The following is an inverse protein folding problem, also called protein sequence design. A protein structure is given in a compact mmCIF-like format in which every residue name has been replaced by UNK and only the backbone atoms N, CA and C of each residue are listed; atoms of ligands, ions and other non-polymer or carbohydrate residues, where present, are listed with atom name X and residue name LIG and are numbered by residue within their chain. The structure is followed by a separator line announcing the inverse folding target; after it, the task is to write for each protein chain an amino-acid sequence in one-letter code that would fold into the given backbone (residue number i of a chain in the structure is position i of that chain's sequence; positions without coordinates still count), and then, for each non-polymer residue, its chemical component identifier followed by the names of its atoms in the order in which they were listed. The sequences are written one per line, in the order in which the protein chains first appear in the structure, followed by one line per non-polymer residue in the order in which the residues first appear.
data_IF_679826802872
#
_entry.id   IF_679826802872
#
_cell.length_a   1.000
_cell.length_b   1.000
_cell.length_c   1.000
_cell.angle_alpha   90.00
_cell.angle_beta   90.00
_cell.angle_gamma   90.00
#
_symmetry.space_group_name_H-M   'P 1'
#
loop_
_entity.id
_entity.type
_entity.pdbx_description
1 polymer ?
#
# COMPACT_ATOMS: atom_id res chain seq x y z
N UNK A 1 -9.23 -7.09 14.78
CA UNK A 1 -8.71 -6.85 12.80
C UNK A 1 -7.84 -5.99 12.36
N UNK A 2 -7.08 -6.42 11.27
CA UNK A 2 -6.25 -5.36 10.04
C UNK A 2 -7.09 -4.18 9.74
N UNK A 3 -6.56 -3.05 9.79
CA UNK A 3 -7.41 -2.08 9.25
C UNK A 3 -7.31 -1.83 7.76
N UNK A 4 -8.03 -1.64 7.41
CA UNK A 4 -8.44 -1.91 5.40
C UNK A 4 -7.73 -0.39 5.19
N UNK A 5 -6.85 -1.24 3.65
CA UNK A 5 -6.51 0.43 2.38
C UNK A 5 -7.14 -0.61 1.28
N UNK A 6 -7.68 0.97 0.71
CA UNK A 6 -8.41 0.52 -0.63
C UNK A 6 -7.51 0.61 -2.05
N UNK A 7 -7.47 -0.22 -2.71
CA UNK A 7 -6.14 0.18 -3.82
C UNK A 7 -7.65 0.34 -5.13
N UNK A 8 -7.60 1.42 -5.65
CA UNK A 8 -8.50 2.24 -7.03
C UNK A 8 -7.58 1.99 -7.87
N UNK A 9 -7.98 1.28 -9.06
CA UNK A 9 -7.14 1.35 -10.50
C UNK A 9 -7.92 1.80 -11.49
N UNK A 10 -8.96 1.83 -11.37
CA UNK A 10 -10.42 2.26 -12.19
C UNK A 10 -11.16 3.65 -11.49
N UNK A 11 -11.99 4.23 -12.22
CA UNK A 11 -12.64 5.55 -12.34
C UNK A 11 -13.91 5.25 -11.47
N UNK A 12 -14.20 4.23 -11.96
CA UNK A 12 -15.65 3.76 -11.70
C UNK A 12 -15.96 2.92 -9.88
N UNK A 13 -14.86 3.44 -9.06
CA UNK A 13 -14.77 2.42 -7.84
C UNK A 13 -14.29 4.32 -6.86
N UNK A 14 -14.72 5.43 -7.37
CA UNK A 14 -14.88 6.69 -6.30
C UNK A 14 -15.84 6.49 -5.56
N UNK A 15 -17.02 5.69 -5.79
CA UNK A 15 -18.17 5.44 -4.97
C UNK A 15 -17.68 4.50 -3.30
N UNK A 16 -16.43 3.94 -3.31
CA UNK A 16 -15.98 3.55 -2.31
C UNK A 16 -14.89 4.09 -1.11
N UNK A 17 -15.31 5.51 -2.05
CA UNK A 17 -14.29 6.50 -0.47
C UNK A 17 -15.81 7.04 0.65
N UNK A 18 -16.31 6.82 0.76
CA UNK A 18 -17.46 6.72 1.66
C UNK A 18 -17.52 5.82 2.74
N UNK A 19 -16.70 4.56 2.42
CA UNK A 19 -16.75 3.61 3.05
C UNK A 19 -16.00 3.86 4.64
N UNK A 20 -16.77 3.75 5.28
CA UNK A 20 -16.71 4.18 7.28
C UNK A 20 -15.51 3.04 7.80
N UNK A 21 -15.17 2.49 7.40
CA UNK A 21 -14.08 1.04 8.16
C UNK A 21 -12.90 1.06 7.38
N UNK A 22 -12.83 2.20 6.62
CA UNK A 22 -11.52 2.35 5.30
C UNK A 22 -11.06 3.63 5.63
N UNK A 23 -9.96 3.92 6.30
CA UNK A 23 -9.27 5.35 6.03
C UNK A 23 -8.15 5.48 5.45
N UNK A 24 -7.68 4.94 4.47
CA UNK A 24 -6.58 4.82 3.54
C UNK A 24 -7.38 4.45 2.37
N UNK A 25 -6.51 5.10 1.39
CA UNK A 25 -6.63 4.60 -0.42
C UNK A 25 -5.45 5.08 -1.07
N UNK A 26 -5.31 3.77 -1.55
CA UNK A 26 -4.05 4.00 -2.85
C UNK A 26 -4.53 3.71 -4.11
N UNK A 27 -4.59 5.55 -4.82
CA UNK A 27 -4.73 5.53 -6.62
C UNK A 27 -3.30 5.09 -7.41
N UNK A 28 -3.94 4.50 -8.13
CA UNK A 28 -3.16 4.26 -9.41
C UNK A 28 -2.53 5.16 -10.46
N UNK A 29 -1.59 5.87 -10.10
CA UNK A 29 -0.53 7.17 -10.96
C UNK A 29 -1.10 6.48 -12.65
N UNK A 30 -1.09 5.79 -13.10
CA UNK A 30 -2.22 5.21 -14.61
C UNK A 30 -3.29 6.12 -14.57
N UNK A 31 -4.38 6.20 -13.52
CA UNK A 31 -5.44 7.28 -13.80
C UNK A 31 -5.17 8.38 -14.19
N UNK A 32 -6.18 9.35 -15.51
CA UNK A 32 -6.00 10.41 -15.80
C UNK A 32 -6.32 11.51 -14.33
N UNK A 33 -4.98 12.39 -14.81
CA UNK A 33 -4.52 13.33 -13.66
C UNK A 33 -6.08 13.90 -13.28
N UNK A 34 -6.69 14.77 -13.53
CA UNK A 34 -7.89 15.07 -13.35
C UNK A 34 -8.89 14.61 -12.74
N UNK A 35 -8.73 13.37 -12.94
CA UNK A 35 -9.38 12.17 -12.31
C UNK A 35 -8.80 11.93 -10.95
N UNK A 36 -7.38 11.77 -10.91
CA UNK A 36 -6.76 11.79 -9.22
C UNK A 36 -7.18 12.69 -8.93
N UNK A 37 -7.43 13.97 -9.29
CA UNK A 37 -7.03 15.41 -8.67
C UNK A 37 -8.33 15.37 -7.98
N UNK A 38 -9.45 14.91 -8.23
CA UNK A 38 -11.33 15.05 -7.44
C UNK A 38 -11.28 14.12 -6.82
N UNK A 39 -10.30 12.77 -6.84
CA UNK A 39 -10.63 11.67 -6.16
C UNK A 39 -9.43 12.23 -4.70
N UNK A 40 -8.93 12.78 -4.92
CA UNK A 40 -7.99 13.41 -4.00
C UNK A 40 -8.49 13.87 -3.19
N UNK A 41 -8.87 14.96 -3.71
CA UNK A 41 -9.62 16.14 -2.98
C UNK A 41 -11.24 15.75 -2.09
N UNK A 42 -11.89 14.65 -3.13
CA UNK A 42 -12.72 13.86 -2.17
C UNK A 42 -12.23 13.07 -1.09
N UNK A 43 -11.26 12.42 -1.00
CA UNK A 43 -10.46 11.66 -0.12
C UNK A 43 -10.23 12.50 1.30
N UNK A 44 -9.78 13.67 1.42
CA UNK A 44 -9.43 14.59 1.78
C UNK A 44 -10.49 15.34 2.52
N UNK A 45 -12.05 15.69 1.83
CA UNK A 45 -12.99 16.12 2.21
C UNK A 45 -13.61 15.09 3.68
N UNK A 46 -12.97 13.47 3.29
CA UNK A 46 -13.65 13.02 4.29
C UNK A 46 -12.61 12.83 5.40
N UNK A 47 -11.83 13.33 5.10
CA UNK A 47 -10.64 13.14 6.17
C UNK A 47 -9.98 11.98 6.29
N UNK A 48 -9.73 11.35 5.19
CA UNK A 48 -9.14 10.08 4.91
C UNK A 48 -7.80 10.38 4.00
N UNK A 49 -7.12 9.19 4.05
CA UNK A 49 -5.65 9.36 3.67
C UNK A 49 -5.66 8.82 2.09
N UNK A 50 -5.15 9.78 1.31
CA UNK A 50 -4.85 9.67 -0.27
C UNK A 50 -3.00 9.10 -0.58
N UNK A 51 -2.77 7.95 -1.17
CA UNK A 51 -1.97 7.30 -1.74
C UNK A 51 -1.40 7.41 -2.94
N UNK A 52 -0.80 7.43 -3.99
CA UNK A 52 -0.37 7.35 -4.84
C UNK A 52 0.55 5.97 -5.40
N UNK A 53 0.07 5.00 -5.75
CA UNK A 53 0.91 3.91 -6.26
C UNK A 53 1.19 4.02 -8.03
N UNK A 54 2.28 3.83 -8.67
CA UNK A 54 2.84 3.31 -10.12
C UNK A 54 4.00 4.23 -10.28
N UNK A 55 4.52 4.83 -11.81
CA UNK A 55 4.82 5.29 -12.21
C UNK A 55 4.63 6.58 -11.78
N UNK A 56 5.86 7.49 -11.72
CA UNK A 56 5.72 9.26 -11.51
C UNK A 56 4.91 9.62 -9.83
N UNK A 57 4.74 8.71 -8.90
CA UNK A 57 3.60 8.75 -8.26
C UNK A 57 4.30 9.45 -7.34
N UNK A 58 5.28 9.61 -6.98
CA UNK A 58 6.81 10.79 -5.92
C UNK A 58 6.15 11.78 -6.87
N UNK A 59 5.88 12.23 -8.10
CA UNK A 59 5.88 13.76 -8.30
C UNK A 59 4.10 14.45 -8.69
N UNK A 60 3.46 13.30 -8.77
CA UNK A 60 1.65 13.25 -8.66
C UNK A 60 1.60 13.57 -7.42
N UNK A 61 2.06 13.02 -6.79
CA UNK A 61 1.75 13.11 -4.93
C UNK A 61 1.78 14.53 -4.40
N UNK A 62 2.92 15.49 -4.99
CA UNK A 62 3.58 16.37 -4.45
C UNK A 62 2.68 17.74 -5.73
N UNK A 63 2.82 17.45 -6.90
CA UNK A 63 1.43 18.37 -7.38
C UNK A 63 0.40 18.41 -7.39
N UNK A 64 -0.53 17.25 -6.99
CA UNK A 64 -1.52 16.63 -6.61
C UNK A 64 -2.27 16.99 -5.59
N UNK A 65 -1.07 17.11 -4.26
CA UNK A 65 -1.55 17.48 -3.05
C UNK A 65 -1.75 15.72 -2.04
N UNK A 66 -1.56 15.10 -2.58
CA UNK A 66 -1.78 13.83 -1.66
C UNK A 66 -0.90 13.65 -0.58
N UNK A 67 -1.72 12.65 0.42
CA UNK A 67 -0.24 12.28 1.54
C UNK A 67 0.71 11.56 1.64
N UNK A 68 0.28 10.45 0.69
CA UNK A 68 1.98 10.50 -0.24
C UNK A 68 1.95 8.97 -1.14
N UNK A 69 2.73 8.27 -0.76
CA UNK A 69 2.84 6.97 -1.96
C UNK A 69 2.97 5.76 -1.32
N UNK A 70 2.81 4.56 -2.25
CA UNK A 70 3.53 3.22 -2.28
C UNK A 70 4.48 2.97 -3.21
N UNK A 71 5.55 3.00 -2.95
CA UNK A 71 6.71 2.65 -3.83
C UNK A 71 6.83 0.88 -3.97
N UNK A 72 6.95 0.53 -5.29
CA UNK A 72 7.14 -0.98 -5.72
C UNK A 72 8.58 -0.82 -5.64
N UNK A 73 9.73 -1.31 -5.12
CA UNK A 73 10.86 -1.53 -5.05
C UNK A 73 10.80 -2.97 -5.08
N UNK A 74 10.55 -4.18 -5.26
CA UNK A 74 10.53 -5.42 -5.23
C UNK A 74 11.38 -6.01 -6.42
N UNK A 75 12.03 -5.11 -7.84
CA UNK A 75 12.51 -5.23 -8.69
C UNK A 75 14.04 -4.60 -8.52
N UNK A 76 13.51 -3.66 -7.24
CA UNK A 76 15.18 -2.79 -7.08
C UNK A 76 16.11 -3.30 -6.62
N UNK A 77 17.93 -2.90 -7.34
CA UNK A 77 19.17 -3.82 -6.56
C UNK A 77 19.42 -2.52 -6.34
N UNK A 78 19.00 -1.30 -5.98
CA UNK A 78 19.64 0.39 -5.23
C UNK A 78 18.43 1.10 -4.08
N UNK A 79 17.93 -0.08 -3.36
CA UNK A 79 16.76 0.31 -2.56
C UNK A 79 17.32 1.18 -1.42
N UNK A 80 18.40 1.38 -0.73
CA UNK A 80 18.89 2.59 -0.17
C UNK A 80 19.11 3.84 -0.57
N UNK A 81 19.52 3.93 -2.01
CA UNK A 81 19.48 4.75 -2.79
C UNK A 81 17.88 5.81 -3.24
N UNK A 82 17.14 4.36 -4.10
CA UNK A 82 15.80 4.93 -4.18
C UNK A 82 15.00 5.22 -3.47
N UNK A 83 15.22 4.76 -1.87
CA UNK A 83 14.66 5.05 -0.88
C UNK A 83 14.62 6.78 -0.33
N UNK A 84 16.47 6.78 -0.62
CA UNK A 84 16.86 8.37 -0.27
C UNK A 84 16.31 9.42 -1.20
N UNK A 85 15.83 9.07 -2.69
CA UNK A 85 15.73 10.12 -3.55
C UNK A 85 14.16 9.95 -3.13
N UNK A 86 13.28 9.17 -3.05
CA UNK A 86 11.76 9.38 -2.60
C UNK A 86 11.67 10.30 -2.00
N UNK A 87 12.24 9.87 -0.39
CA UNK A 87 12.07 10.67 0.69
C UNK A 87 12.57 12.28 0.48
N UNK A 88 13.59 12.80 0.08
CA UNK A 88 14.11 13.98 -0.48
C UNK A 88 12.55 14.63 -1.42
N UNK A 89 12.24 13.87 -2.28
CA UNK A 89 10.81 14.58 -3.05
C UNK A 89 9.90 14.51 -2.41
N UNK A 90 9.28 13.16 -1.30
CA UNK A 90 8.00 13.56 -0.79
C UNK A 90 8.22 14.37 0.48
N UNK A 91 9.05 14.42 1.17
CA UNK A 91 9.20 15.77 2.47
C UNK A 91 8.52 14.61 3.38
N UNK A 92 7.97 15.31 3.86
CA UNK A 92 6.95 14.35 5.29
C UNK A 92 5.84 14.15 4.89
N UNK A 93 5.68 13.28 3.70
CA UNK A 93 4.53 12.76 3.20
C UNK A 93 4.94 11.15 3.08
N UNK A 94 4.20 10.76 3.51
CA UNK A 94 3.98 9.25 3.63
C UNK A 94 4.63 8.30 2.74
N UNK A 95 5.57 7.28 3.40
CA UNK A 95 5.93 6.24 2.34
C UNK A 95 6.18 4.88 2.65
N UNK A 96 4.97 4.08 1.65
CA UNK A 96 4.83 2.83 1.96
C UNK A 96 6.15 2.16 1.14
N UNK A 97 6.24 0.87 1.29
CA UNK A 97 7.30 0.29 0.13
C UNK A 97 7.13 -1.19 0.26
N UNK A 98 6.22 -1.38 -0.65
CA UNK A 98 6.70 -2.81 -1.67
C UNK A 98 7.60 -3.52 -1.57
N UNK A 99 8.11 -4.74 -1.03
CA UNK A 99 9.39 -5.45 -0.19
C UNK A 99 9.31 -6.45 -1.57
N UNK A 100 10.30 -6.77 -2.04
CA UNK A 100 10.34 -8.62 -2.29
C UNK A 100 10.08 -9.08 -1.31
N UNK A 101 9.76 -10.48 -1.57
CA UNK A 101 9.48 -11.45 -0.15
C UNK A 101 10.36 -12.19 0.31
N UNK A 102 11.88 -11.46 0.28
CA UNK A 102 13.03 -11.94 0.85
C UNK A 102 13.38 -11.24 2.26
N UNK A 103 14.21 -11.51 3.10
CA UNK A 103 14.41 -11.59 4.54
C UNK A 103 15.60 -9.81 3.96
N UNK A 104 16.76 -9.86 3.52
CA UNK A 104 17.45 -9.29 3.38
C UNK A 104 17.03 -8.26 2.77
N UNK A 105 16.08 -8.57 1.78
CA UNK A 105 15.43 -6.81 1.65
C UNK A 105 14.95 -6.33 2.49
N UNK A 106 13.57 -6.91 3.03
CA UNK A 106 12.83 -6.29 4.13
C UNK A 106 14.16 -5.61 5.24
N UNK A 107 14.85 -6.44 5.18
CA UNK A 107 15.76 -5.70 6.41
C UNK A 107 16.30 -4.23 6.02
N UNK A 108 16.60 -4.50 4.67
CA UNK A 108 17.40 -2.82 4.18
C UNK A 108 16.53 -2.08 3.96
N UNK A 109 14.50 -2.09 3.53
CA UNK A 109 13.68 -1.65 3.42
C UNK A 109 13.77 -0.70 4.71
N UNK A 110 13.40 -1.76 5.70
CA UNK A 110 13.27 -1.38 7.37
C UNK A 110 14.37 -0.21 7.39
N UNK A 111 15.50 -0.71 7.51
CA UNK A 111 16.22 0.37 7.83
C UNK A 111 16.23 1.58 7.18
N UNK A 112 15.92 1.74 6.43
CA UNK A 112 15.46 2.97 5.60
C UNK A 112 14.32 3.72 6.08
N UNK A 113 13.45 2.78 7.04
CA UNK A 113 12.20 3.99 7.65
C UNK A 113 11.30 4.43 6.96
N UNK A 114 10.66 3.30 5.97
CA UNK A 114 9.42 4.08 5.65
C UNK A 114 8.46 3.85 6.77
N UNK A 115 7.49 4.45 5.90
CA UNK A 115 5.88 4.95 6.80
C UNK A 115 5.61 3.22 7.51
N UNK A 116 5.36 2.29 6.31
CA UNK A 116 5.27 0.79 6.55
C UNK A 116 5.52 0.21 5.30
N UNK A 117 5.47 -1.57 5.68
CA UNK A 117 6.18 -2.06 4.35
C UNK A 117 5.04 -2.95 3.70
N UNK A 118 4.87 -3.34 2.49
CA UNK A 118 3.88 -4.27 2.31
C UNK A 118 4.39 -5.63 1.75
N UNK A 119 4.18 -6.83 1.78
CA UNK A 119 4.23 -7.92 1.28
C UNK A 119 3.02 -8.37 0.44
N UNK A 120 2.97 -8.78 -0.99
CA UNK A 120 2.27 -8.97 -2.04
C UNK A 120 2.31 -10.31 -1.70
N UNK A 121 0.90 -10.93 -1.49
CA UNK A 121 0.87 -12.59 -1.11
C UNK A 121 0.69 -12.67 -2.88
N UNK A 122 0.85 -13.93 -3.13
CA UNK A 122 0.75 -14.84 -4.31
C UNK A 122 0.23 -16.26 -3.35
N UNK A 123 -0.34 -17.13 -3.96
CA UNK A 123 -1.28 -18.30 -3.14
C UNK A 123 -0.38 -19.61 -3.97
N UNK A 124 0.73 -19.21 -4.62
CA UNK A 124 1.66 -19.79 -5.12
C UNK A 124 2.93 -19.01 -4.52
N UNK A 125 3.70 -19.96 -3.43
CA UNK A 125 4.74 -19.30 -2.69
C UNK A 125 4.06 -18.85 -1.06
N UNK A 126 2.61 -19.00 -1.18
CA UNK A 126 2.07 -18.18 0.21
C UNK A 126 2.64 -18.61 1.41
N UNK A 127 3.11 -19.86 1.72
CA UNK A 127 3.69 -20.43 3.17
C UNK A 127 5.35 -19.65 3.17
N UNK A 128 5.93 -19.35 2.10
CA UNK A 128 7.35 -18.96 2.32
C UNK A 128 7.28 -17.01 2.69
N UNK A 129 6.02 -16.68 2.28
CA UNK A 129 5.76 -14.82 2.04
C UNK A 129 5.39 -14.93 3.84
N UNK A 130 4.50 -16.27 4.25
CA UNK A 130 3.83 -15.88 5.79
C UNK A 130 4.79 -16.29 6.71
N UNK A 131 6.16 -17.12 6.38
CA UNK A 131 7.25 -17.57 7.27
C UNK A 131 8.29 -16.08 7.50
N UNK A 132 8.29 -15.41 6.35
CA UNK A 132 8.76 -13.90 5.95
C UNK A 132 8.24 -12.90 7.05
N UNK A 133 6.61 -12.82 7.15
CA UNK A 133 5.74 -11.58 7.89
C UNK A 133 6.06 -12.37 8.71
N UNK A 134 6.01 -13.57 9.45
CA UNK A 134 5.90 -13.73 11.23
C UNK A 134 7.43 -13.60 11.06
N UNK A 135 8.40 -13.78 10.57
CA UNK A 135 9.86 -13.51 11.27
C UNK A 135 9.88 -12.02 11.47
N UNK A 136 8.96 -11.02 9.98
CA UNK A 136 9.15 -10.09 10.24
C UNK A 136 8.87 -8.89 11.20
N UNK A 137 7.32 -9.69 11.33
CA UNK A 137 6.00 -9.08 12.76
C UNK A 137 7.39 -9.70 14.65
N UNK A 138 8.00 -10.41 14.59
CA UNK A 138 9.26 -10.56 15.55
C UNK A 138 10.17 -9.03 15.90
N UNK A 139 10.53 -9.07 14.95
CA UNK A 139 12.07 -8.62 14.84
C UNK A 139 11.67 -6.98 14.55
N UNK A 140 10.51 -6.88 13.61
CA UNK A 140 10.54 -5.02 13.06
C UNK A 140 9.11 -4.34 14.00
N UNK A 141 9.15 -3.39 14.16
CA UNK A 141 8.06 -2.32 14.85
C UNK A 141 7.37 -1.39 13.62
N UNK A 142 8.35 -1.78 12.57
CA UNK A 142 7.51 -0.79 11.78
C UNK A 142 5.87 -1.68 11.24
N UNK A 143 5.06 -0.75 10.87
CA UNK A 143 3.81 -0.98 10.67
C UNK A 143 4.03 -2.05 9.02
N UNK A 144 2.81 -2.61 9.37
CA UNK A 144 3.13 -4.03 8.18
C UNK A 144 1.53 -3.75 7.32
N UNK A 145 1.63 -4.22 5.45
CA UNK A 145 0.30 -4.20 4.86
C UNK A 145 0.65 -5.36 4.19
N UNK A 146 -0.78 -6.56 3.74
CA UNK A 146 -0.50 -7.46 2.91
C UNK A 146 -1.02 -6.96 2.15
N UNK A 147 -0.52 -7.03 0.44
CA UNK A 147 -1.44 -7.44 -0.39
C UNK A 147 -1.93 -8.50 -1.42
N UNK A 148 -3.11 -9.37 -0.98
CA UNK A 148 -3.47 -10.36 -1.80
C UNK A 148 -3.30 -9.94 -3.49
N UNK A 149 -2.80 -10.35 -3.91
CA UNK A 149 -2.63 -10.72 -5.46
C UNK A 149 -3.60 -11.85 -6.21
N UNK A 150 -4.03 -12.50 -5.86
CA UNK A 150 -4.86 -13.45 -6.03
C UNK A 150 -6.05 -13.81 -5.34
N UNK A 151 -7.23 -14.20 -5.50
CA UNK A 151 -8.52 -14.51 -4.71
C UNK A 151 -8.77 -15.21 -3.89
N UNK A 152 -7.34 -16.73 -3.85
CA UNK A 152 -7.57 -17.42 -3.01
C UNK A 152 -7.08 -17.31 -1.75
N UNK A 153 -6.25 -16.12 -1.81
CA UNK A 153 -5.58 -16.13 -0.19
C UNK A 153 -6.41 -15.78 0.59
N UNK A 154 -6.09 -16.20 1.99
CA UNK A 154 -6.60 -16.02 3.23
C UNK A 154 -5.86 -15.06 4.10
N UNK A 155 -6.21 -13.80 3.84
CA UNK A 155 -5.52 -12.62 4.42
C UNK A 155 -5.50 -12.63 6.21
N UNK A 156 -6.58 -13.28 6.63
CA UNK A 156 -7.00 -13.02 7.65
C UNK A 156 -5.88 -13.52 8.94
N UNK A 157 -5.17 -14.90 8.42
CA UNK A 157 -3.97 -15.24 9.33
C UNK A 157 -2.85 -14.65 9.10
N UNK A 158 -2.77 -13.65 8.42
CA UNK A 158 -1.42 -12.92 8.56
C UNK A 158 -1.02 -11.65 9.13
N UNK A 159 0.61 -11.90 9.96
CA UNK A 159 0.92 -10.96 11.05
C UNK A 159 0.87 -9.83 10.43
N UNK A 160 -0.33 -8.94 10.08
CA UNK A 160 -0.47 -7.32 9.21
C UNK A 160 -1.16 -6.97 9.78
N UNK A 161 -0.72 -5.43 10.01
CA UNK A 161 -1.37 -4.51 10.68
C UNK A 161 -2.81 -4.08 9.97
N UNK A 162 -2.27 -4.12 8.41
CA UNK A 162 -3.18 -3.56 7.22
C UNK A 162 -3.35 -4.53 6.67
N UNK A 163 -4.42 -4.46 5.96
CA UNK A 163 -5.21 -5.11 4.61
C UNK A 163 -5.10 -4.42 3.40
N UNK A 164 -4.51 -4.17 2.03
CA UNK A 164 -4.60 -3.66 0.66
C UNK A 164 -5.69 -4.70 0.13
N UNK A 165 -6.83 -4.32 -0.47
CA UNK A 165 -7.97 -4.69 -1.22
C UNK A 165 -8.08 -4.08 -2.12
N UNK A 166 -8.58 -4.66 -3.26
CA UNK A 166 -9.53 -4.25 -4.46
C UNK A 166 -10.83 -3.07 -3.42
N UNK A 167 -11.87 -2.95 -4.18
CA UNK A 167 -13.19 -2.40 -4.08
C UNK A 167 -13.92 -3.22 -3.46
N UNK A 168 -13.49 -4.32 -4.88
CA UNK A 168 -14.40 -5.78 -5.25
C UNK A 168 -14.38 -6.56 -4.17
N UNK A 169 -13.11 -6.96 -3.90
CA UNK A 169 -12.89 -7.73 -2.77
C UNK A 169 -13.02 -7.44 -1.49
N UNK A 170 -12.83 -6.30 -1.58
CA UNK A 170 -13.59 -5.36 0.22
C UNK A 170 -15.05 -5.76 0.31
N UNK A 171 -15.63 -5.96 -0.71
CA UNK A 171 -17.19 -5.64 -1.01
C UNK A 171 -17.61 -7.48 -0.67
N UNK A 172 -17.15 -8.57 -0.90
CA UNK A 172 -17.07 -9.63 -0.71
C UNK A 172 -16.65 -9.78 0.49
N UNK A 173 -15.99 -8.87 0.99
CA UNK A 173 -15.65 -9.49 2.15
C UNK A 173 -16.69 -9.00 2.96
N UNK A 174 -17.13 -7.67 3.22
CA UNK A 174 -17.84 -7.09 4.02
C UNK A 174 -19.53 -8.11 3.87
N UNK A 175 -20.03 -8.01 2.57
CA UNK A 175 -21.31 -9.13 2.56
C UNK A 175 -21.16 -10.66 3.07
N UNK A 176 -20.20 -10.83 3.65
CA UNK A 176 -19.55 -12.30 4.11
C UNK A 176 -19.81 -12.37 5.47
N UNK A 177 -19.81 -11.46 6.36
CA UNK A 177 -20.00 -10.53 7.63
C UNK A 177 -21.16 -10.68 8.35
#
# INVERSE_FOLDING_TARGET
MPKFILKITAESAENCIDEKNVECFILSASLPEDCLGRIIRKIEAAGKIALLEGEDAAALAVKLGADGIVADLSASTAIKKEMAALRRQLGRRFLGVICRSRRHEAMIVSENEPDFVVFRIWSEGAEKTKALADWYAEFFLLQTAVEPMDGSVNFSAWPADMVILSPEDYKILVAKK
#
